data_IF_983123502362
#
_entry.id   IF_983123502362
#
_cell.length_a   1.000
_cell.length_b   1.000
_cell.length_c   1.000
_cell.angle_alpha   90.00
_cell.angle_beta   90.00
_cell.angle_gamma   90.00
#
_symmetry.space_group_name_H-M   'P 1'
#
loop_
_entity.id
_entity.type
_entity.pdbx_description
1 polymer ?
#
# COMPACT_ATOMS: atom_id res chain seq x y z
N UNK A 1 7.34 5.32 1.86
CA UNK A 1 6.83 4.22 1.28
C UNK A 1 8.01 4.44 0.22
N UNK A 2 7.93 3.02 -0.39
CA UNK A 2 9.18 1.92 -0.57
C UNK A 2 8.89 2.68 -2.31
N UNK A 3 10.05 3.33 -2.89
CA UNK A 3 9.93 4.22 -4.00
C UNK A 3 9.88 2.99 -5.41
N UNK A 4 10.30 2.13 -5.25
CA UNK A 4 10.53 0.81 -6.25
C UNK A 4 8.91 -0.20 -6.37
N UNK A 5 8.16 -0.57 -4.94
CA UNK A 5 6.93 -0.74 -5.18
C UNK A 5 5.86 -0.47 -5.15
N UNK A 6 6.09 0.81 -4.05
CA UNK A 6 4.72 1.82 -3.29
C UNK A 6 4.15 1.05 -2.38
N UNK A 7 5.24 0.36 -1.58
CA UNK A 7 4.85 -0.49 -0.46
C UNK A 7 4.76 0.67 0.84
N UNK A 8 4.18 0.60 1.48
CA UNK A 8 4.02 1.35 2.33
C UNK A 8 5.44 1.26 3.81
N UNK A 9 6.32 1.35 4.31
CA UNK A 9 7.36 1.76 4.84
C UNK A 9 8.01 2.78 5.89
N UNK A 10 7.09 3.55 6.00
CA UNK A 10 7.30 4.67 7.30
C UNK A 10 6.17 4.84 7.92
N UNK A 11 5.87 5.79 8.94
CA UNK A 11 5.00 6.16 9.77
C UNK A 11 3.74 7.39 9.01
N UNK A 12 4.92 7.57 8.35
CA UNK A 12 4.22 9.49 7.62
C UNK A 12 3.62 8.44 6.22
N UNK A 13 3.74 7.48 6.02
CA UNK A 13 2.71 6.80 5.02
C UNK A 13 1.70 6.44 5.95
N UNK A 14 1.51 5.97 7.09
CA UNK A 14 0.02 5.98 7.66
C UNK A 14 -0.47 7.63 8.28
N UNK A 15 0.61 8.44 8.56
CA UNK A 15 0.06 10.10 8.84
C UNK A 15 -0.72 11.03 7.79
N UNK A 16 -0.13 10.47 6.49
CA UNK A 16 -1.02 10.87 4.96
C UNK A 16 -2.37 10.39 4.78
N UNK A 17 -2.22 9.18 5.18
CA UNK A 17 -3.59 8.29 5.03
C UNK A 17 -5.29 8.67 5.49
N UNK A 18 -4.93 9.63 7.05
CA UNK A 18 -5.56 9.81 7.97
C UNK A 18 -6.49 10.84 7.64
N UNK A 19 -5.57 11.97 7.13
CA UNK A 19 -6.40 12.91 5.90
C UNK A 19 -5.98 13.79 5.33
N UNK A 20 -5.81 14.84 4.28
CA UNK A 20 -5.64 15.28 3.51
C UNK A 20 -4.82 16.63 3.48
N UNK A 21 -3.87 17.17 2.48
CA UNK A 21 -3.39 18.19 2.85
C UNK A 21 -2.12 17.81 4.07
N UNK A 22 -1.61 18.99 4.33
CA UNK A 22 -0.22 18.96 4.60
C UNK A 22 -0.44 19.78 6.36
N UNK A 23 -1.31 18.94 7.24
CA UNK A 23 -1.72 18.57 8.61
C UNK A 23 -0.42 18.56 9.88
N UNK A 24 0.60 17.75 9.42
CA UNK A 24 1.54 17.84 9.83
C UNK A 24 2.88 17.70 9.56
N UNK A 25 4.14 18.02 10.33
CA UNK A 25 5.43 17.92 9.73
C UNK A 25 6.48 17.19 10.67
N UNK A 26 7.68 17.69 10.60
CA UNK A 26 8.75 17.29 11.43
C UNK A 26 9.50 18.25 11.82
N UNK A 27 10.34 18.00 13.06
CA UNK A 27 11.35 19.24 13.86
C UNK A 27 12.29 19.21 12.94
N UNK A 28 12.86 17.84 12.57
CA UNK A 28 14.10 17.05 11.95
C UNK A 28 13.30 16.44 10.41
N UNK A 29 14.00 16.99 9.24
CA UNK A 29 13.01 16.57 8.25
C UNK A 29 14.54 15.57 7.90
N UNK A 30 15.50 15.40 8.49
CA UNK A 30 16.58 14.21 8.05
C UNK A 30 16.70 13.04 9.54
N UNK A 31 15.90 13.17 10.51
CA UNK A 31 15.33 12.19 11.35
C UNK A 31 13.89 12.39 11.57
N UNK A 32 12.87 11.36 10.81
CA UNK A 32 11.73 11.65 10.45
C UNK A 32 11.23 10.34 11.84
N UNK A 33 11.06 10.70 12.97
CA UNK A 33 10.59 9.55 14.37
C UNK A 33 9.33 10.12 14.53
N UNK A 34 9.62 9.52 15.85
CA UNK A 34 7.65 10.21 15.67
C UNK A 34 7.98 11.20 17.11
N UNK A 35 9.08 11.10 17.91
CA UNK A 35 9.61 12.15 18.77
C UNK A 35 9.81 13.14 18.23
N UNK A 36 9.84 13.29 16.65
CA UNK A 36 10.04 14.89 16.29
C UNK A 36 8.93 15.13 14.96
N UNK A 37 7.43 14.24 15.65
CA UNK A 37 6.21 14.50 14.86
C UNK A 37 6.01 16.03 15.28
N UNK A 38 5.24 16.85 14.70
CA UNK A 38 4.52 18.04 14.73
C UNK A 38 3.27 18.18 14.12
N UNK A 39 2.84 18.60 14.92
CA UNK A 39 0.76 18.52 14.28
C UNK A 39 0.91 20.13 14.30
N UNK A 40 0.71 20.31 12.80
CA UNK A 40 0.37 22.04 12.10
C UNK A 40 -1.06 22.11 12.42
N UNK A 41 -2.16 21.35 11.65
CA UNK A 41 -3.16 21.66 12.25
C UNK A 41 -3.95 21.60 13.16
N UNK A 42 -4.34 22.17 14.08
CA UNK A 42 -5.45 22.18 15.33
C UNK A 42 -5.57 21.35 15.92
N UNK A 43 -6.98 21.22 14.48
CA UNK A 43 -7.77 20.92 14.65
C UNK A 43 -7.75 19.02 14.55
N UNK A 44 -6.60 18.65 14.48
CA UNK A 44 -6.12 17.24 14.05
C UNK A 44 -5.47 16.91 15.58
N UNK A 45 -6.23 15.50 15.66
CA UNK A 45 -5.41 14.80 17.16
C UNK A 45 -3.95 14.26 16.68
N UNK A 46 -2.88 14.39 17.49
CA UNK A 46 -1.58 13.99 17.11
C UNK A 46 -2.19 12.50 17.32
N UNK A 47 -1.95 11.83 16.43
CA UNK A 47 -2.03 9.83 16.77
C UNK A 47 -0.94 9.42 17.73
N UNK A 48 -0.90 8.52 18.99
CA UNK A 48 0.01 7.92 19.92
C UNK A 48 1.05 7.69 19.04
N UNK A 49 2.23 6.99 19.21
CA UNK A 49 3.10 5.95 18.49
C UNK A 49 2.63 4.68 18.52
N UNK A 50 1.84 3.90 19.37
CA UNK A 50 1.45 2.82 19.08
C UNK A 50 0.58 3.03 18.06
N UNK A 51 -0.30 3.85 18.13
CA UNK A 51 -1.24 4.06 16.59
C UNK A 51 -0.80 4.01 15.27
N UNK A 52 0.82 4.80 15.49
CA UNK A 52 1.58 5.13 14.04
C UNK A 52 1.80 3.38 13.36
N UNK A 53 2.02 2.92 15.14
CA UNK A 53 3.23 1.62 14.29
C UNK A 53 1.74 0.61 13.88
N UNK A 54 0.76 0.57 14.56
CA UNK A 54 0.10 -0.63 14.47
C UNK A 54 -1.14 -0.24 12.94
N UNK A 55 -0.81 1.62 12.70
CA UNK A 55 -1.32 1.92 11.25
C UNK A 55 -0.88 1.31 9.75
N UNK A 56 0.52 1.68 10.10
CA UNK A 56 1.69 1.23 9.09
C UNK A 56 1.64 -0.15 8.90
N UNK A 57 1.62 -1.43 10.11
CA UNK A 57 1.45 -2.51 9.80
C UNK A 57 -0.41 -2.81 8.85
N UNK A 58 -0.83 -2.11 9.58
CA UNK A 58 -2.17 -2.45 8.88
C UNK A 58 -1.91 -2.34 7.07
N UNK A 59 -1.58 -0.87 6.91
CA UNK A 59 -1.14 -0.72 5.98
C UNK A 59 -0.23 -1.27 5.01
N UNK A 60 0.71 -1.72 5.70
CA UNK A 60 1.58 -3.17 4.88
C UNK A 60 0.74 -4.48 4.91
N UNK A 61 -0.24 -4.73 5.91
CA UNK A 61 -0.74 -6.01 6.02
C UNK A 61 -1.91 -5.50 4.25
N UNK A 62 -2.54 -4.76 4.03
CA UNK A 62 -3.60 -4.62 3.48
C UNK A 62 -2.68 -4.35 1.88
N UNK A 63 -1.47 -3.75 1.93
CA UNK A 63 -0.79 -3.58 0.21
C UNK A 63 -0.46 -5.48 0.05
N UNK A 64 -0.23 -5.99 0.98
CA UNK A 64 0.64 -7.77 0.91
C UNK A 64 -0.96 -8.64 0.68
N UNK A 65 -1.54 -8.00 1.33
CA UNK A 65 -3.32 -8.68 0.25
C UNK A 65 -3.70 -8.49 -0.91
N UNK A 66 -3.11 -7.02 -1.13
CA UNK A 66 -4.15 -7.19 -2.20
C UNK A 66 -3.23 -7.33 -3.55
N UNK A 67 -1.85 -8.10 -3.36
CA UNK A 67 -1.41 -8.09 -4.34
C UNK A 67 -1.55 -9.78 -4.60
N UNK A 68 -1.96 -10.87 -3.46
CA UNK A 68 -2.22 -11.84 -3.07
C UNK A 68 -3.55 -11.66 -3.96
N UNK A 69 -4.45 -11.04 -3.78
CA UNK A 69 -5.65 -11.27 -4.35
C UNK A 69 -5.26 -11.17 -5.88
N UNK A 70 -4.98 -10.24 -6.18
CA UNK A 70 -4.51 -9.96 -7.80
C UNK A 70 -3.95 -11.10 -8.51
N UNK A 71 -3.36 -11.61 -7.79
CA UNK A 71 -2.69 -12.63 -8.36
C UNK A 71 -3.36 -13.72 -8.29
N UNK A 72 -4.32 -14.23 -7.03
CA UNK A 72 -5.02 -15.24 -7.17
C UNK A 72 -6.33 -15.13 -7.98
N UNK A 73 -6.90 -13.89 -8.43
CA UNK A 73 -7.98 -13.87 -9.81
C UNK A 73 -7.14 -13.98 -11.08
N UNK A 74 -5.65 -13.73 -11.54
CA UNK A 74 -4.98 -14.25 -12.24
C UNK A 74 -4.86 -15.41 -12.75
N UNK A 75 -4.42 -16.14 -11.19
CA UNK A 75 -4.62 -17.40 -11.55
C UNK A 75 -6.17 -18.42 -12.03
N UNK A 76 -6.72 -17.70 -11.33
CA UNK A 76 -8.25 -18.20 -11.69
C UNK A 76 -9.10 -17.52 -12.98
N UNK A 77 -8.74 -16.41 -13.17
CA UNK A 77 -8.72 -16.36 -14.75
C UNK A 77 -8.55 -17.44 -15.47
N UNK A 78 -6.86 -17.28 -15.49
CA UNK A 78 -6.52 -18.22 -16.69
C UNK A 78 -6.65 -19.53 -15.99
N UNK A 79 -7.29 -20.14 -15.42
CA UNK A 79 -7.34 -21.39 -15.25
C UNK A 79 -9.09 -21.82 -15.75
N UNK A 80 -9.87 -20.90 -15.70
CA UNK A 80 -11.19 -20.90 -16.63
C UNK A 80 -11.21 -21.09 -17.87
N UNK A 81 -9.95 -19.93 -18.47
CA UNK A 81 -9.59 -20.12 -19.96
C UNK A 81 -9.06 -21.33 -20.29
N UNK A 82 -8.68 -22.30 -19.77
CA UNK A 82 -7.96 -23.21 -19.96
C UNK A 82 -8.61 -24.17 -19.59
N UNK A 83 -9.57 -24.30 -19.01
CA UNK A 83 -10.66 -25.25 -19.12
C UNK A 83 -11.74 -25.26 -20.30
N UNK A 84 -11.75 -23.98 -21.33
CA UNK A 84 -12.58 -23.76 -22.17
C UNK A 84 -11.46 -24.26 -23.80
N UNK A 85 -10.16 -24.92 -23.01
CA UNK A 85 -9.59 -25.28 -24.71
C UNK A 85 -8.45 -24.49 -24.92
N UNK A 86 -8.18 -23.19 -24.61
CA UNK A 86 -7.28 -22.44 -25.04
C UNK A 86 -5.73 -22.66 -24.12
N UNK A 87 -4.83 -23.08 -25.16
CA UNK A 87 -3.41 -22.55 -24.64
C UNK A 87 -2.88 -21.31 -23.52
N UNK A 88 -2.00 -21.57 -22.80
CA UNK A 88 -1.34 -20.08 -22.55
C UNK A 88 -1.32 -19.25 -23.48
N UNK A 89 -0.67 -19.76 -24.42
CA UNK A 89 -0.10 -18.88 -25.23
C UNK A 89 -1.55 -17.80 -26.21
N UNK A 90 -2.06 -19.01 -26.50
CA UNK A 90 -3.65 -18.02 -26.92
C UNK A 90 -4.30 -17.04 -25.97
N UNK A 91 -4.16 -17.79 -24.54
CA UNK A 91 -4.69 -16.68 -23.75
C UNK A 91 -3.90 -15.40 -23.66
N UNK A 92 -2.46 -14.94 -23.60
CA UNK A 92 -1.42 -14.60 -23.74
C UNK A 92 -2.34 -13.64 -25.10
N UNK A 93 -2.13 -13.72 -25.53
CA UNK A 93 -1.76 -13.07 -26.80
C UNK A 93 -3.42 -12.40 -27.13
N UNK A 94 -4.86 -13.35 -26.84
CA UNK A 94 -5.93 -12.65 -26.27
C UNK A 94 -6.40 -11.18 -25.78
N UNK A 95 -5.32 -11.47 -24.52
CA UNK A 95 -5.70 -10.66 -23.51
C UNK A 95 -4.17 -9.55 -23.16
N UNK A 96 -3.02 -10.24 -23.63
CA UNK A 96 -1.66 -9.40 -23.70
C UNK A 96 -1.48 -8.78 -22.33
N UNK A 97 -1.89 -9.31 -21.02
CA UNK A 97 -1.59 -8.54 -20.05
C UNK A 97 -1.31 -9.42 -19.00
N UNK A 98 -0.65 -10.92 -19.19
CA UNK A 98 -0.13 -12.27 -18.33
C UNK A 98 1.06 -12.32 -19.10
N UNK A 99 1.77 -10.90 -18.80
CA UNK A 99 2.87 -11.36 -19.39
C UNK A 99 3.84 -10.41 -17.79
#
# INVERSE_FOLDING_TARGET
>A
MDLNTGRPNHIEDYLVSLHTGQWFGWSDVKNKVYANLIIHDSSKTKPTEQECIDGLAQLQADYDQAIIDKENRKASAKAKLEALGLTTEEIKEAFGIWT
#
